data_IF_051268146448
#
_entry.id   IF_051268146448
#
_cell.length_a   1.000
_cell.length_b   1.000
_cell.length_c   1.000
_cell.angle_alpha   90.00
_cell.angle_beta   90.00
_cell.angle_gamma   90.00
#
_symmetry.space_group_name_H-M   'P 1'
#
loop_
_entity.id
_entity.type
_entity.pdbx_description
1 polymer ?
#
# COMPACT_ATOMS: atom_id res chain seq x y z
N UNK A 1 62.65 85.06 18.87
CA UNK A 1 62.19 85.04 20.38
C UNK A 1 60.95 83.95 20.34
N UNK A 2 61.55 83.08 20.83
CA UNK A 2 61.19 82.06 20.75
C UNK A 2 59.35 81.54 21.56
N UNK A 3 58.66 80.45 20.80
CA UNK A 3 57.93 79.61 21.43
C UNK A 3 57.90 77.89 20.77
N UNK A 4 58.27 76.91 21.42
CA UNK A 4 58.12 75.73 20.95
C UNK A 4 56.20 75.46 21.36
N UNK A 5 56.14 74.35 20.59
CA UNK A 5 54.75 73.19 20.55
C UNK A 5 54.95 72.02 20.26
N UNK A 6 55.24 70.87 20.96
CA UNK A 6 55.23 69.55 20.08
C UNK A 6 53.61 68.41 19.93
N UNK A 7 53.44 68.47 18.95
CA UNK A 7 51.76 67.82 18.93
C UNK A 7 52.35 66.75 19.17
N UNK A 8 52.07 65.88 20.27
CA UNK A 8 52.15 64.25 20.29
C UNK A 8 50.95 63.73 19.76
N UNK A 9 51.66 62.54 18.86
CA UNK A 9 50.69 61.87 18.45
C UNK A 9 50.13 60.67 19.18
N UNK A 10 49.03 60.97 19.45
CA UNK A 10 47.84 59.85 19.86
C UNK A 10 47.69 58.07 19.34
N UNK A 11 48.36 57.15 19.68
CA UNK A 11 47.78 55.98 18.95
C UNK A 11 46.39 55.89 20.10
N UNK A 12 45.37 55.98 19.32
CA UNK A 12 44.12 54.91 19.57
C UNK A 12 44.35 53.75 19.70
N UNK A 13 44.44 52.31 20.60
CA UNK A 13 44.13 50.97 20.74
C UNK A 13 42.59 50.47 20.49
N UNK A 14 43.04 49.60 19.28
CA UNK A 14 41.59 49.38 18.76
C UNK A 14 41.32 47.86 19.74
N UNK A 15 40.54 48.13 20.13
CA UNK A 15 40.47 46.56 21.11
C UNK A 15 38.99 46.03 19.62
N UNK A 16 39.87 44.78 19.44
CA UNK A 16 39.31 44.06 18.73
C UNK A 16 38.74 42.86 19.69
N UNK A 17 37.19 43.01 19.28
CA UNK A 17 36.47 42.04 20.30
C UNK A 17 36.51 41.13 20.14
N UNK A 18 36.69 40.02 21.40
CA UNK A 18 36.76 38.84 21.34
C UNK A 18 35.61 37.99 20.91
N UNK A 19 34.91 38.47 19.86
CA UNK A 19 33.68 37.67 19.76
C UNK A 19 33.41 36.35 18.98
N UNK A 20 35.10 36.56 17.52
CA UNK A 20 34.83 35.48 16.69
C UNK A 20 34.89 34.09 16.86
N UNK A 21 35.55 33.73 17.87
CA UNK A 21 35.67 32.53 18.47
C UNK A 21 34.33 31.42 18.72
N UNK A 22 32.95 32.00 18.84
CA UNK A 22 32.23 31.49 19.10
C UNK A 22 31.01 30.72 18.03
N UNK A 23 31.24 31.18 16.44
CA UNK A 23 30.61 30.60 15.79
C UNK A 23 30.72 29.44 15.41
N UNK A 24 31.93 29.19 15.17
CA UNK A 24 32.03 27.82 14.63
C UNK A 24 31.94 26.59 14.82
N UNK A 25 31.63 26.51 16.68
CA UNK A 25 31.40 24.87 17.02
C UNK A 25 29.95 24.96 17.10
N UNK A 26 28.65 25.92 16.66
CA UNK A 26 27.46 25.38 16.30
C UNK A 26 27.02 24.93 15.29
N UNK A 27 27.82 24.64 13.87
CA UNK A 27 27.54 23.92 12.78
C UNK A 27 27.45 22.55 12.97
N UNK A 28 28.19 21.90 13.63
CA UNK A 28 28.52 20.16 13.85
C UNK A 28 27.63 19.71 14.64
N UNK A 29 26.23 20.17 15.13
CA UNK A 29 24.89 19.92 15.82
C UNK A 29 24.04 19.23 15.09
N UNK A 30 24.22 19.54 13.41
CA UNK A 30 23.18 19.20 12.94
C UNK A 30 23.30 18.01 11.94
N UNK A 31 24.07 16.99 12.24
CA UNK A 31 24.42 16.17 11.45
C UNK A 31 24.95 14.42 12.02
N UNK A 32 24.01 14.56 12.93
CA UNK A 32 23.73 13.54 13.90
C UNK A 32 22.42 13.31 14.62
N UNK A 33 20.99 13.28 13.63
CA UNK A 33 20.08 12.33 14.32
C UNK A 33 20.02 11.17 13.92
N UNK A 34 20.45 10.35 14.51
CA UNK A 34 20.41 8.96 14.41
C UNK A 34 18.94 8.27 14.01
N UNK A 35 18.37 9.42 14.12
CA UNK A 35 16.90 8.57 14.62
C UNK A 35 16.16 9.98 13.71
N UNK A 36 15.10 9.48 12.28
CA UNK A 36 14.82 10.40 11.79
C UNK A 36 13.26 10.70 12.50
N UNK A 37 13.39 11.94 12.46
CA UNK A 37 12.40 12.92 13.46
C UNK A 37 11.25 12.78 12.93
N UNK A 38 9.90 11.99 13.25
CA UNK A 38 8.72 11.76 13.00
C UNK A 38 7.97 13.58 12.35
N UNK A 39 7.81 13.37 11.38
CA UNK A 39 7.45 14.22 11.46
C UNK A 39 5.57 14.39 11.42
N UNK A 40 4.65 14.26 11.33
CA UNK A 40 3.29 14.27 11.62
C UNK A 40 2.51 14.55 9.89
N UNK A 41 2.02 13.96 9.01
CA UNK A 41 2.17 13.73 8.12
C UNK A 41 3.01 13.27 6.76
N UNK A 42 4.52 13.28 7.00
CA UNK A 42 5.85 12.74 6.40
C UNK A 42 5.90 11.89 5.97
N UNK A 43 6.84 11.40 5.34
CA UNK A 43 7.49 10.05 4.65
C UNK A 43 7.92 9.29 5.75
N UNK A 44 7.68 8.19 6.08
CA UNK A 44 8.65 7.42 7.50
C UNK A 44 9.82 6.78 6.80
N UNK A 45 10.87 7.82 6.72
CA UNK A 45 12.04 7.38 6.73
C UNK A 45 12.80 6.15 7.69
N UNK A 46 13.13 4.80 7.11
CA UNK A 46 14.27 4.11 8.01
C UNK A 46 15.63 4.29 7.84
N UNK A 47 16.33 4.92 8.05
CA UNK A 47 17.85 5.25 7.74
C UNK A 47 18.00 6.68 7.85
N UNK A 48 19.54 7.21 6.93
CA UNK A 48 19.79 8.23 6.53
C UNK A 48 19.13 8.31 4.98
N UNK A 49 19.70 9.55 4.70
CA UNK A 49 18.72 10.09 2.69
C UNK A 49 19.57 8.86 2.24
N UNK A 50 20.92 8.84 2.38
CA UNK A 50 22.06 7.97 1.47
C UNK A 50 22.32 6.26 1.44
N UNK A 51 21.10 5.78 2.55
CA UNK A 51 20.68 4.38 2.89
C UNK A 51 20.37 3.86 1.88
N UNK A 52 21.10 2.74 0.77
CA UNK A 52 19.86 1.91 -0.20
C UNK A 52 18.73 1.81 0.25
N UNK A 53 17.45 1.35 -0.44
CA UNK A 53 16.26 0.77 -0.15
C UNK A 53 16.48 -0.36 -0.12
N UNK A 54 16.10 -1.20 1.07
CA UNK A 54 16.50 -2.55 1.35
C UNK A 54 15.07 -3.23 0.23
N UNK A 55 15.74 -4.05 -0.85
CA UNK A 55 14.12 -4.62 -1.30
C UNK A 55 14.39 -6.18 -1.54
N UNK A 56 13.16 -6.79 -1.43
CA UNK A 56 13.03 -8.19 -1.40
C UNK A 56 13.92 -8.83 -2.19
N UNK A 57 14.33 -9.83 -2.45
CA UNK A 57 14.79 -10.74 -3.52
C UNK A 57 13.43 -10.67 -4.70
N UNK A 58 13.63 -10.33 -5.51
CA UNK A 58 12.84 -10.74 -7.24
C UNK A 58 11.65 -12.48 -6.86
N UNK A 59 10.96 -12.49 -6.78
CA UNK A 59 9.66 -13.23 -6.94
C UNK A 59 8.97 -13.30 -7.81
N UNK A 60 8.69 -14.10 -9.21
CA UNK A 60 7.89 -14.00 -10.45
C UNK A 60 6.36 -14.54 -9.96
N UNK A 61 6.34 -15.24 -8.44
CA UNK A 61 5.17 -15.22 -8.47
C UNK A 61 4.23 -14.27 -7.78
N UNK A 62 5.03 -12.60 -7.29
CA UNK A 62 4.48 -11.82 -6.91
C UNK A 62 3.96 -10.75 -7.65
N UNK A 63 4.84 -11.14 -8.98
CA UNK A 63 4.70 -9.70 -9.98
C UNK A 63 3.95 -10.95 -11.03
N UNK A 64 4.49 -10.70 -12.45
CA UNK A 64 4.56 -11.49 -13.36
C UNK A 64 3.40 -12.94 -13.48
N UNK A 65 3.65 -14.26 -12.95
CA UNK A 65 2.62 -14.49 -12.77
C UNK A 65 1.29 -14.21 -11.99
N UNK A 66 1.09 -13.66 -10.82
CA UNK A 66 -0.20 -13.32 -10.33
C UNK A 66 -0.78 -12.31 -11.53
N UNK A 67 -0.03 -11.08 -11.61
CA UNK A 67 -0.58 -10.52 -13.17
C UNK A 67 -1.52 -11.58 -14.15
N UNK A 68 -0.53 -12.37 -14.58
CA UNK A 68 -1.00 -13.07 -15.74
C UNK A 68 -2.33 -13.91 -15.39
N UNK A 69 -2.13 -14.51 -14.21
CA UNK A 69 -3.63 -15.31 -13.77
C UNK A 69 -4.28 -14.79 -13.48
N UNK A 70 -4.92 -13.25 -12.80
CA UNK A 70 -5.58 -12.29 -13.22
C UNK A 70 -6.01 -12.09 -14.36
N UNK A 71 -5.33 -11.72 -15.26
CA UNK A 71 -5.60 -10.92 -17.20
C UNK A 71 -6.49 -12.61 -17.68
N UNK A 72 -5.80 -14.12 -17.09
CA UNK A 72 -6.39 -15.10 -18.06
C UNK A 72 -8.12 -15.07 -17.22
N UNK A 73 -7.64 -15.02 -15.70
CA UNK A 73 -9.05 -15.62 -14.95
C UNK A 73 -10.53 -14.51 -15.32
N UNK A 74 -9.65 -13.27 -15.76
CA UNK A 74 -10.76 -12.29 -16.16
C UNK A 74 -10.91 -12.20 -17.20
N UNK A 75 -10.51 -12.62 -18.66
CA UNK A 75 -10.80 -13.17 -19.54
C UNK A 75 -11.80 -14.42 -19.80
N UNK A 76 -11.30 -15.83 -18.89
CA UNK A 76 -12.36 -16.74 -19.17
C UNK A 76 -13.57 -16.09 -18.72
N UNK A 77 -13.94 -15.24 -17.52
CA UNK A 77 -15.35 -15.18 -17.23
C UNK A 77 -16.04 -14.72 -18.18
N UNK A 78 -15.42 -13.62 -19.51
CA UNK A 78 -16.49 -12.94 -20.48
C UNK A 78 -17.16 -14.58 -21.21
N UNK A 79 -17.10 -15.66 -21.61
CA UNK A 79 -17.47 -16.69 -21.95
C UNK A 79 -17.95 -17.60 -21.31
N UNK A 80 -17.59 -17.85 -19.86
CA UNK A 80 -17.97 -18.72 -19.12
C UNK A 80 -19.41 -17.87 -18.70
N UNK A 81 -19.41 -16.74 -18.37
CA UNK A 81 -21.03 -15.70 -18.08
C UNK A 81 -21.85 -16.16 -19.51
N UNK A 82 -21.26 -16.31 -20.40
CA UNK A 82 -22.28 -16.34 -21.81
C UNK A 82 -22.62 -17.70 -21.74
N UNK A 83 -21.68 -18.56 -21.87
CA UNK A 83 -22.03 -19.76 -21.47
C UNK A 83 -23.59 -20.43 -20.27
N UNK A 84 -23.13 -20.17 -19.28
CA UNK A 84 -24.07 -19.69 -18.42
C UNK A 84 -25.59 -19.14 -18.01
N UNK A 85 -25.74 -17.97 -19.32
CA UNK A 85 -26.73 -17.77 -19.81
C UNK A 85 -27.22 -17.95 -20.86
N UNK A 86 -26.84 -19.24 -21.69
CA UNK A 86 -27.23 -20.12 -22.69
C UNK A 86 -27.60 -20.84 -22.04
N UNK A 87 -27.22 -21.47 -20.70
CA UNK A 87 -27.51 -23.09 -20.26
C UNK A 87 -28.52 -23.04 -18.52
N UNK A 88 -29.46 -23.29 -18.52
CA UNK A 88 -29.61 -22.92 -17.35
C UNK A 88 -28.96 -23.99 -16.39
N UNK A 89 -28.25 -23.48 -15.08
CA UNK A 89 -27.91 -23.99 -13.95
C UNK A 89 -28.00 -25.52 -13.57
N UNK A 90 -29.82 -25.50 -13.37
CA UNK A 90 -30.56 -27.09 -12.98
C UNK A 90 -29.69 -27.82 -13.89
N UNK A 91 -29.69 -27.80 -15.38
CA UNK A 91 -29.11 -28.91 -16.39
C UNK A 91 -27.47 -28.99 -16.20
N UNK A 92 -27.08 -27.79 -15.76
CA UNK A 92 -25.63 -28.08 -15.89
C UNK A 92 -24.44 -27.53 -14.61
N UNK A 93 -24.78 -28.45 -13.37
CA UNK A 93 -24.95 -27.49 -12.34
C UNK A 93 -23.05 -27.95 -11.82
N UNK A 94 -22.42 -28.73 -12.63
CA UNK A 94 -20.50 -28.06 -13.14
C UNK A 94 -20.13 -26.60 -13.59
N UNK A 95 -21.00 -26.46 -14.90
CA UNK A 95 -20.89 -24.96 -15.07
C UNK A 95 -21.18 -24.13 -14.44
N UNK A 96 -21.95 -23.80 -13.69
CA UNK A 96 -22.79 -22.86 -12.30
C UNK A 96 -21.65 -23.06 -11.82
N UNK A 97 -20.96 -24.41 -10.98
CA UNK A 97 -20.10 -23.96 -9.64
C UNK A 97 -18.89 -23.75 -10.41
N UNK A 98 -18.26 -23.92 -11.81
CA UNK A 98 -17.13 -22.97 -12.22
C UNK A 98 -17.29 -21.50 -12.38
N UNK A 99 -18.41 -21.00 -13.10
CA UNK A 99 -19.29 -19.68 -13.26
C UNK A 99 -18.44 -19.20 -11.42
N UNK A 100 -19.51 -19.65 -10.29
CA UNK A 100 -19.43 -19.40 -9.10
C UNK A 100 -17.91 -19.40 -8.56
N UNK A 101 -17.11 -20.41 -8.86
CA UNK A 101 -15.91 -20.49 -7.75
C UNK A 101 -14.96 -19.08 -8.79
N UNK A 102 -14.79 -19.17 -10.23
CA UNK A 102 -13.88 -18.42 -10.54
C UNK A 102 -14.66 -16.72 -10.62
N UNK A 103 -15.88 -16.56 -10.44
CA UNK A 103 -16.34 -15.44 -10.31
C UNK A 103 -15.76 -14.75 -8.58
N UNK A 104 -16.05 -15.66 -7.94
CA UNK A 104 -15.06 -15.41 -6.04
C UNK A 104 -14.11 -15.25 -6.23
N UNK A 105 -13.10 -16.01 -6.95
CA UNK A 105 -11.97 -15.91 -7.36
C UNK A 105 -11.43 -14.40 -7.73
N UNK A 106 -12.07 -13.86 -8.80
CA UNK A 106 -11.97 -12.95 -9.45
C UNK A 106 -12.09 -12.26 -8.67
N UNK A 107 -13.14 -11.87 -7.81
CA UNK A 107 -13.79 -10.56 -7.03
C UNK A 107 -12.68 -10.77 -6.02
N UNK A 108 -12.23 -11.62 -4.79
CA UNK A 108 -11.48 -11.95 -3.98
C UNK A 108 -9.82 -11.13 -4.44
N UNK A 109 -9.35 -11.26 -5.78
CA UNK A 109 -8.39 -10.74 -5.91
C UNK A 109 -8.84 -8.81 -5.96
N UNK A 110 -9.83 -8.80 -7.16
CA UNK A 110 -10.18 -7.63 -6.96
C UNK A 110 -10.03 -6.70 -5.75
N UNK A 111 -10.66 -7.26 -4.77
CA UNK A 111 -10.98 -6.71 -3.04
C UNK A 111 -9.58 -6.80 -2.45
N UNK A 112 -8.81 -7.25 -2.65
CA UNK A 112 -7.36 -7.79 -1.79
C UNK A 112 -6.41 -6.47 -2.92
N UNK A 113 -6.87 -6.08 -4.11
CA UNK A 113 -5.95 -4.80 -4.27
C UNK A 113 -6.67 -3.68 -3.70
N UNK A 114 -8.09 -3.64 -3.80
CA UNK A 114 -8.59 -2.44 -2.61
C UNK A 114 -8.08 -2.50 -1.38
N UNK A 115 -7.83 -3.19 -0.76
CA UNK A 115 -7.05 -3.60 0.60
C UNK A 115 -5.79 -3.06 0.59
N UNK A 116 -5.28 -3.89 -0.33
CA UNK A 116 -3.64 -3.36 -0.05
C UNK A 116 -3.30 -1.85 -0.52
N UNK A 117 -4.32 -1.00 -1.47
CA UNK A 117 -4.05 -0.07 -2.01
C UNK A 117 -4.58 1.24 -0.84
N UNK A 118 -5.69 1.07 -0.24
CA UNK A 118 -6.71 1.86 -0.09
C UNK A 118 -6.61 1.80 2.21
N UNK A 119 -6.54 0.45 2.24
CA UNK A 119 -6.65 -0.07 3.79
C UNK A 119 -5.24 -0.35 4.42
N UNK A 120 -4.17 -0.07 3.72
CA UNK A 120 -3.06 -0.42 4.17
C UNK A 120 -2.32 -0.50 5.60
N UNK A 121 -2.17 -1.70 6.22
CA UNK A 121 -1.20 -2.06 7.38
C UNK A 121 -0.58 -1.32 7.88
N UNK A 122 0.41 -0.74 7.51
CA UNK A 122 1.12 0.75 7.53
C UNK A 122 0.25 1.50 7.81
N UNK A 123 -0.75 2.33 7.44
CA UNK A 123 -1.38 3.24 7.96
C UNK A 123 -2.48 3.14 8.85
N UNK A 124 -3.39 1.73 8.70
CA UNK A 124 -4.56 1.61 9.19
C UNK A 124 -3.74 -0.02 9.76
N UNK A 125 -3.25 0.11 11.17
CA UNK A 125 -2.65 -1.06 11.87
C UNK A 125 -3.41 -2.18 12.36
N UNK A 126 -4.61 -1.68 12.76
CA UNK A 126 -5.71 -2.68 13.45
C UNK A 126 -6.88 -2.41 12.02
N UNK A 127 -7.36 -1.82 11.66
CA UNK A 127 -8.35 -2.16 10.91
C UNK A 127 -7.96 -2.76 9.05
N UNK A 128 -6.59 -2.74 8.75
CA UNK A 128 -5.62 -3.22 7.77
C UNK A 128 -5.95 -5.02 7.86
N UNK A 129 -5.77 -5.50 9.39
CA UNK A 129 -5.32 -7.06 9.20
C UNK A 129 -6.82 -6.99 9.69
N UNK A 130 -7.77 -6.96 9.89
CA UNK A 130 -9.44 -7.07 10.21
C UNK A 130 -9.75 -7.38 9.35
N UNK A 131 -9.77 -6.14 7.98
CA UNK A 131 -10.78 -6.23 6.92
C UNK A 131 -9.48 -7.54 5.97
N UNK A 132 -8.42 -8.14 5.76
CA UNK A 132 -7.86 -8.62 4.95
C UNK A 132 -8.31 -9.61 5.59
N UNK A 133 -8.36 -10.08 6.77
CA UNK A 133 -8.80 -11.79 7.49
C UNK A 133 -10.42 -11.94 7.03
N UNK A 134 -11.26 -10.77 7.38
CA UNK A 134 -13.05 -10.86 6.99
C UNK A 134 -12.65 -11.15 5.42
N UNK A 135 -12.38 -10.52 4.62
CA UNK A 135 -12.18 -10.49 3.09
C UNK A 135 -11.66 -12.20 2.62
N UNK A 136 -10.54 -12.91 3.47
CA UNK A 136 -10.50 -14.25 3.52
C UNK A 136 -11.98 -15.24 3.81
N UNK A 137 -12.54 -15.00 5.11
CA UNK A 137 -13.38 -15.39 5.67
C UNK A 137 -14.61 -15.35 4.83
N UNK A 138 -14.78 -14.63 4.00
CA UNK A 138 -16.24 -14.43 3.59
C UNK A 138 -15.73 -15.15 1.81
N UNK A 139 -14.73 -15.11 1.69
CA UNK A 139 -14.08 -15.81 0.02
C UNK A 139 -14.18 -17.61 0.36
N UNK A 140 -13.67 -17.87 1.68
CA UNK A 140 -14.26 -19.37 1.68
C UNK A 140 -15.57 -19.61 2.60
N UNK A 141 -16.34 -18.67 3.10
CA UNK A 141 -17.86 -18.53 3.20
C UNK A 141 -18.83 -18.41 1.72
N UNK A 142 -18.09 -18.07 1.45
CA UNK A 142 -18.98 -17.76 0.20
C UNK A 142 -19.14 -19.19 -1.03
N UNK A 143 -17.51 -19.58 -1.00
CA UNK A 143 -17.16 -20.96 -1.73
C UNK A 143 -17.61 -22.04 -1.36
N UNK A 144 -18.07 -22.23 0.43
CA UNK A 144 -19.13 -22.99 1.02
C UNK A 144 -20.60 -22.87 0.43
N UNK A 145 -20.71 -21.49 0.27
CA UNK A 145 -22.07 -21.54 -0.02
C UNK A 145 -22.42 -21.47 -1.54
N UNK A 146 -21.57 -21.82 -2.50
CA UNK A 146 -22.23 -21.94 -3.35
C UNK A 146 -21.70 -24.08 -3.76
N UNK A 147 -20.64 -24.19 -3.15
CA UNK A 147 -20.73 -25.88 -3.08
C UNK A 147 -22.07 -26.13 -2.32
N UNK A 148 -22.73 -25.36 -1.18
CA UNK A 148 -24.33 -25.93 -1.17
C UNK A 148 -25.22 -25.66 -1.82
N UNK A 149 -25.54 -24.48 -2.59
CA UNK A 149 -26.39 -24.39 -3.50
C UNK A 149 -26.39 -25.16 -4.63
N UNK A 150 -24.89 -25.52 -5.07
CA UNK A 150 -25.03 -26.08 -6.30
C UNK A 150 -25.24 -27.81 -5.79
N UNK A 151 -24.81 -28.21 -4.98
CA UNK A 151 -25.22 -29.65 -4.31
C UNK A 151 -26.29 -30.04 -3.50
N UNK A 152 -27.41 -29.19 -2.86
CA UNK A 152 -28.38 -29.53 -2.04
C UNK A 152 -29.21 -28.38 -2.29
N UNK A 153 -29.08 -27.70 -3.77
CA UNK A 153 -30.41 -26.68 -3.93
C UNK A 153 -30.86 -26.80 -5.30
N UNK A 154 -31.23 -25.33 -6.01
CA UNK A 154 -31.46 -25.45 -7.44
C UNK A 154 -30.37 -24.70 -8.16
N UNK A 155 -28.99 -24.55 -7.72
CA UNK A 155 -27.82 -24.02 -8.08
C UNK A 155 -28.12 -22.67 -7.98
N UNK A 156 -27.00 -21.54 -8.50
CA UNK A 156 -26.55 -20.02 -8.27
C UNK A 156 -27.36 -19.31 -9.60
N UNK A 157 -27.46 -19.84 -10.41
CA UNK A 157 -27.93 -19.55 -11.88
C UNK A 157 -29.31 -19.48 -12.12
N UNK A 158 -30.02 -20.62 -11.83
CA UNK A 158 -31.40 -20.75 -11.69
C UNK A 158 -32.03 -20.06 -10.27
N UNK A 159 -31.65 -19.58 -9.46
CA UNK A 159 -32.13 -18.73 -8.34
C UNK A 159 -31.65 -17.17 -9.03
N UNK A 160 -30.67 -16.69 -9.64
CA UNK A 160 -31.15 -15.81 -10.06
C UNK A 160 -31.96 -15.36 -11.23
N UNK A 161 -32.33 -16.57 -12.02
CA UNK A 161 -33.24 -16.52 -12.98
C UNK A 161 -34.76 -16.62 -12.39
N UNK A 162 -35.02 -17.24 -11.14
CA UNK A 162 -35.89 -17.29 -10.15
C UNK A 162 -36.30 -15.44 -9.74
N UNK A 163 -35.18 -15.01 -9.18
CA UNK A 163 -35.17 -13.62 -8.61
C UNK A 163 -35.82 -12.66 -9.76
N UNK A 164 -35.11 -13.02 -11.02
CA UNK A 164 -35.54 -11.75 -11.87
C UNK A 164 -37.43 -11.69 -12.09
N UNK A 165 -37.72 -12.86 -11.89
CA UNK A 165 -38.93 -12.89 -12.27
C UNK A 165 -39.71 -12.73 -11.05
N UNK A 166 -39.13 -12.48 -10.16
CA UNK A 166 -39.86 -12.88 -8.53
C UNK A 166 -40.80 -11.16 -8.68
#
# INVERSE_FOLDING_TARGET
MFLQSSLARTLTPTTTGRNALRSVLQVRRAATSTTAQYVPGGPIYKGTVNDPTTFPSPSKAHGSYHWTFERLLSASLVPLTAASFATSGTHYPILDGILGITLVMHSHIGFDAMLVDYLHKRKFPLLGPIATWTLRTATVGALVGIYQFNTNDIGLTELIAKVWTA
#
